data_IF_384117426791
#
_entry.id   IF_384117426791
#
_cell.length_a   1.000
_cell.length_b   1.000
_cell.length_c   1.000
_cell.angle_alpha   90.00
_cell.angle_beta   90.00
_cell.angle_gamma   90.00
#
_symmetry.space_group_name_H-M   'P 1'
#
loop_
_entity.id
_entity.type
_entity.pdbx_description
1 polymer ?
#
# COMPACT_ATOMS: atom_id res chain seq x y z
N UNK A 1 12.16 -28.11 85.49
CA UNK A 1 12.33 -26.93 85.96
C UNK A 1 13.16 -26.04 84.62
N UNK A 2 12.23 -25.21 84.43
CA UNK A 2 12.52 -24.34 83.00
C UNK A 2 13.29 -23.80 83.17
N UNK A 3 14.37 -23.77 82.14
CA UNK A 3 15.90 -23.40 81.32
C UNK A 3 14.97 -21.42 81.24
N UNK A 4 15.56 -20.53 82.17
CA UNK A 4 15.06 -19.21 81.90
C UNK A 4 15.91 -18.84 80.12
N UNK A 5 15.17 -18.66 79.35
CA UNK A 5 15.67 -18.11 78.12
C UNK A 5 16.98 -17.15 78.32
N UNK A 6 18.31 -17.75 77.40
CA UNK A 6 19.46 -17.01 77.77
C UNK A 6 18.96 -15.66 77.27
N UNK A 7 20.07 -14.53 77.56
CA UNK A 7 20.10 -13.17 76.89
C UNK A 7 20.31 -13.00 75.24
N UNK A 8 20.75 -14.05 74.76
CA UNK A 8 20.73 -14.66 73.59
C UNK A 8 19.59 -14.81 72.75
N UNK A 9 19.08 -15.54 73.32
CA UNK A 9 17.58 -15.97 72.73
C UNK A 9 16.48 -15.20 73.00
N UNK A 10 16.41 -13.92 74.14
CA UNK A 10 15.99 -12.87 73.60
C UNK A 10 15.90 -11.99 72.98
N UNK A 11 17.52 -11.50 72.92
CA UNK A 11 18.51 -10.16 71.58
C UNK A 11 17.57 -11.17 70.42
N UNK A 12 17.70 -12.85 69.83
CA UNK A 12 17.29 -13.34 68.77
C UNK A 12 15.63 -13.17 68.29
N UNK A 13 14.67 -13.41 69.20
CA UNK A 13 13.41 -13.33 69.52
C UNK A 13 13.16 -11.65 68.81
N UNK A 14 13.68 -10.65 70.02
CA UNK A 14 13.69 -9.50 69.51
C UNK A 14 13.68 -8.74 67.51
N UNK A 15 15.04 -9.76 67.51
CA UNK A 15 15.68 -9.46 66.16
C UNK A 15 14.49 -10.09 65.68
N UNK A 16 14.22 -11.17 65.16
CA UNK A 16 13.21 -11.91 64.63
C UNK A 16 11.64 -11.40 64.26
N UNK A 17 11.31 -11.00 65.60
CA UNK A 17 10.07 -9.85 66.08
C UNK A 17 9.75 -8.98 65.30
N UNK A 18 10.86 -8.24 65.00
CA UNK A 18 11.16 -7.05 63.98
C UNK A 18 11.88 -7.82 62.24
N UNK A 19 12.30 -8.26 62.41
CA UNK A 19 13.22 -8.96 60.96
C UNK A 19 12.36 -9.46 60.12
N UNK A 20 11.05 -10.67 60.60
CA UNK A 20 10.62 -11.10 60.28
C UNK A 20 9.55 -10.09 59.23
N UNK A 21 8.85 -9.10 60.11
CA UNK A 21 7.83 -8.54 59.58
C UNK A 21 8.22 -7.26 58.63
N UNK A 22 9.39 -6.77 58.63
CA UNK A 22 10.00 -6.18 57.70
C UNK A 22 10.72 -6.72 56.50
N UNK A 23 11.27 -7.92 56.37
CA UNK A 23 10.84 -8.56 55.13
C UNK A 23 10.22 -8.98 54.24
N UNK A 24 8.78 -9.39 54.93
CA UNK A 24 7.55 -9.81 54.20
C UNK A 24 7.06 -8.41 53.47
N UNK A 25 7.01 -7.43 54.83
CA UNK A 25 7.03 -5.65 54.01
C UNK A 25 7.68 -5.69 52.62
N UNK A 26 8.83 -5.67 52.69
CA UNK A 26 9.88 -5.57 51.94
C UNK A 26 9.58 -6.50 50.74
N UNK A 27 9.29 -7.43 50.90
CA UNK A 27 8.84 -8.62 49.89
C UNK A 27 7.71 -8.05 48.93
N UNK A 28 6.72 -7.77 49.76
CA UNK A 28 5.13 -7.54 49.25
C UNK A 28 5.67 -6.35 48.30
N UNK A 29 6.53 -5.31 48.95
CA UNK A 29 6.63 -3.79 47.90
C UNK A 29 7.38 -4.39 46.70
N UNK A 30 8.18 -5.17 46.60
CA UNK A 30 9.22 -5.59 45.75
C UNK A 30 8.08 -6.25 44.50
N UNK A 31 6.99 -6.86 44.95
CA UNK A 31 5.80 -8.05 44.25
C UNK A 31 4.87 -7.31 44.06
N UNK A 32 4.64 -6.15 44.49
CA UNK A 32 3.74 -4.33 43.77
C UNK A 32 4.77 -4.07 42.97
N UNK A 33 6.48 -3.57 42.85
CA UNK A 33 6.58 -3.07 41.91
C UNK A 33 7.15 -3.55 40.36
N UNK A 34 7.44 -5.35 40.78
CA UNK A 34 7.21 -5.81 39.85
C UNK A 34 6.10 -6.12 39.32
N UNK A 35 5.31 -6.36 39.71
CA UNK A 35 3.28 -6.39 38.73
C UNK A 35 3.44 -4.58 38.63
N UNK A 36 3.45 -3.46 38.94
CA UNK A 36 3.52 -2.16 38.07
C UNK A 36 4.24 -2.30 37.16
N UNK A 37 5.92 -2.80 37.00
CA UNK A 37 6.26 -3.02 35.84
C UNK A 37 5.86 -3.70 34.70
N UNK A 38 5.76 -4.87 35.27
CA UNK A 38 4.97 -6.28 34.15
C UNK A 38 3.75 -5.11 33.46
N UNK A 39 2.87 -4.51 34.34
CA UNK A 39 2.05 -3.41 33.56
C UNK A 39 2.14 -2.64 32.84
N UNK A 40 3.06 -2.08 32.89
CA UNK A 40 4.05 -1.24 32.15
C UNK A 40 4.45 -1.62 30.96
N UNK A 41 4.71 -2.75 30.79
CA UNK A 41 5.56 -3.55 29.70
C UNK A 41 4.39 -3.96 28.72
N UNK A 42 3.58 -4.37 29.86
CA UNK A 42 2.39 -4.61 28.77
C UNK A 42 1.74 -3.40 27.82
N UNK A 43 1.44 -2.52 28.32
CA UNK A 43 1.00 -1.63 28.22
C UNK A 43 1.78 -0.74 26.91
N UNK A 44 3.20 -0.87 27.40
CA UNK A 44 4.04 -0.38 25.80
C UNK A 44 4.27 -1.11 24.64
N UNK A 45 3.48 -2.53 25.16
CA UNK A 45 3.61 -3.53 24.41
C UNK A 45 2.53 -3.28 23.14
N UNK A 46 1.27 -2.77 24.05
CA UNK A 46 0.47 -2.41 23.49
C UNK A 46 0.27 -1.01 22.43
N UNK A 47 0.73 -0.26 23.02
CA UNK A 47 1.36 0.75 22.23
C UNK A 47 2.16 0.61 21.13
N UNK A 48 2.92 -0.07 21.48
CA UNK A 48 3.89 -0.69 19.82
C UNK A 48 2.87 -1.41 19.22
N UNK A 49 1.84 -1.96 19.29
CA UNK A 49 1.41 -2.54 18.21
C UNK A 49 0.23 -1.95 17.71
N UNK A 50 -0.15 -0.83 18.43
CA UNK A 50 -1.18 -0.39 17.67
C UNK A 50 -0.10 0.89 16.87
N UNK A 51 1.10 1.42 17.20
CA UNK A 51 2.01 2.29 16.62
C UNK A 51 2.20 1.32 15.14
N UNK A 52 2.63 -0.10 15.25
CA UNK A 52 2.29 -0.76 14.25
C UNK A 52 1.72 -0.74 13.17
N UNK A 53 0.29 -1.06 13.77
CA UNK A 53 -0.46 -0.99 13.03
C UNK A 53 -1.13 0.27 12.36
N UNK A 54 -0.66 1.33 12.38
CA UNK A 54 -1.27 2.46 12.42
C UNK A 54 -0.38 3.04 11.17
N UNK A 55 1.29 2.68 11.06
CA UNK A 55 2.44 2.66 10.44
C UNK A 55 2.11 1.88 9.10
N UNK A 56 1.48 0.36 8.84
CA UNK A 56 0.40 -0.43 7.94
C UNK A 56 -0.59 0.48 7.83
N UNK A 57 -1.38 1.11 8.35
CA UNK A 57 -2.26 1.38 7.73
C UNK A 57 -2.07 3.17 6.99
N UNK A 58 -0.97 3.56 7.11
CA UNK A 58 -0.49 4.67 6.71
C UNK A 58 0.22 4.84 5.81
N UNK A 59 0.76 3.89 5.26
CA UNK A 59 1.29 2.79 4.24
C UNK A 59 0.70 2.50 3.15
N UNK A 60 -0.65 1.80 3.32
CA UNK A 60 -1.90 1.33 2.85
C UNK A 60 -2.48 2.79 2.12
N UNK A 61 -2.60 3.81 2.87
CA UNK A 61 -3.66 5.17 2.59
C UNK A 61 -2.52 5.77 1.71
N UNK A 62 -1.17 6.22 2.08
CA UNK A 62 -0.23 7.15 1.35
C UNK A 62 -0.05 5.97 -0.40
N UNK A 63 0.10 4.75 -0.19
CA UNK A 63 0.07 4.50 -1.28
C UNK A 63 -1.45 3.77 -2.77
N UNK A 64 -2.30 3.98 -1.80
CA UNK A 64 -3.77 4.27 -2.24
C UNK A 64 -3.83 5.99 -2.95
N UNK A 65 -3.61 6.60 -2.06
CA UNK A 65 -3.18 7.92 -2.52
C UNK A 65 -2.45 8.18 -3.97
N UNK A 66 -1.57 7.69 -4.07
CA UNK A 66 -0.46 7.30 -5.32
C UNK A 66 -1.64 6.70 -6.54
N UNK A 67 -2.64 6.67 -6.35
CA UNK A 67 -3.25 5.84 -7.59
C UNK A 67 -3.48 6.26 -8.67
N UNK A 68 -3.23 6.10 -10.09
CA UNK A 68 -3.41 7.29 -10.95
C UNK A 68 -5.07 7.37 -11.07
N UNK A 69 -5.69 8.15 -11.53
CA UNK A 69 -6.27 8.69 -11.89
C UNK A 69 -6.75 8.99 -13.72
N UNK A 70 -7.11 8.02 -14.13
CA UNK A 70 -7.09 8.18 -15.36
C UNK A 70 -8.28 8.01 -16.11
N UNK A 71 -8.82 9.67 -17.43
CA UNK A 71 -9.68 9.46 -18.30
C UNK A 71 -9.25 9.28 -19.20
N UNK A 72 -10.03 8.47 -20.18
CA UNK A 72 -9.07 7.92 -21.71
C UNK A 72 -10.47 8.44 -22.57
N UNK A 73 -10.33 8.59 -24.04
CA UNK A 73 -10.77 9.33 -24.82
C UNK A 73 -10.27 8.67 -26.27
N UNK A 74 -11.27 8.30 -27.37
CA UNK A 74 -11.04 7.82 -28.64
C UNK A 74 -10.87 8.33 -29.14
N UNK A 75 -10.22 8.69 -30.07
CA UNK A 75 -10.44 9.22 -31.61
C UNK A 75 -10.04 8.19 -32.83
N UNK A 76 -10.96 8.08 -33.63
CA UNK A 76 -11.26 7.56 -34.82
C UNK A 76 -10.49 8.30 -35.58
N UNK A 77 -9.44 8.42 -37.02
CA UNK A 77 -8.80 9.44 -37.49
C UNK A 77 -8.64 7.95 -39.00
N UNK A 78 -9.66 8.58 -39.75
CA UNK A 78 -9.93 7.43 -40.95
C UNK A 78 -8.93 7.91 -41.99
N UNK A 79 -8.70 9.14 -41.93
CA UNK A 79 -7.53 9.58 -43.02
C UNK A 79 -5.76 8.92 -42.88
N UNK A 80 -5.77 8.51 -41.69
CA UNK A 80 -4.64 7.77 -41.14
C UNK A 80 -5.00 6.68 -40.88
N UNK A 81 -6.18 6.17 -41.03
CA UNK A 81 -6.08 4.36 -40.60
C UNK A 81 -5.85 4.66 -39.31
N UNK A 82 -6.10 5.51 -38.50
CA UNK A 82 -5.76 5.43 -36.95
C UNK A 82 -6.71 5.23 -35.89
N UNK A 83 -6.31 4.97 -35.18
CA UNK A 83 -7.16 4.85 -33.92
C UNK A 83 -6.06 5.99 -32.54
N UNK A 84 -6.43 6.64 -32.09
CA UNK A 84 -5.78 7.49 -31.05
C UNK A 84 -6.21 7.66 -29.38
N UNK A 85 -6.02 6.81 -28.56
CA UNK A 85 -6.07 6.78 -27.61
C UNK A 85 -5.31 7.99 -26.95
N UNK A 86 -6.22 9.33 -26.20
CA UNK A 86 -5.55 10.11 -25.28
C UNK A 86 -5.95 9.36 -24.15
N UNK A 87 -5.03 9.98 -22.94
CA UNK A 87 -5.36 9.35 -21.60
C UNK A 87 -4.91 10.81 -20.53
N UNK A 88 -5.49 10.81 -19.76
CA UNK A 88 -5.02 11.82 -18.91
C UNK A 88 -5.48 11.70 -17.69
N UNK A 89 -4.14 11.97 -17.07
CA UNK A 89 -4.28 11.56 -15.76
C UNK A 89 -4.48 13.08 -14.66
N UNK A 90 -6.00 12.60 -13.65
CA UNK A 90 -6.33 13.66 -13.07
C UNK A 90 -6.15 13.65 -11.56
N UNK A 91 -5.00 12.75 -10.97
CA UNK A 91 -4.79 12.60 -9.70
C UNK A 91 -3.66 13.34 -9.45
N UNK A 92 -3.44 14.44 -9.05
CA UNK A 92 -2.79 15.51 -8.84
C UNK A 92 -1.74 14.58 -7.78
N UNK A 93 -2.01 13.55 -6.71
CA UNK A 93 -1.15 13.04 -6.23
C UNK A 93 -0.31 11.86 -6.74
N UNK A 94 -0.45 11.90 -7.87
CA UNK A 94 0.30 10.58 -8.85
C UNK A 94 0.59 10.96 -9.37
N UNK A 95 2.30 11.19 -9.75
CA UNK A 95 3.06 11.36 -10.55
C UNK A 95 3.70 10.20 -11.47
N UNK A 96 3.26 10.25 -13.21
CA UNK A 96 3.25 9.07 -13.78
C UNK A 96 4.74 9.83 -14.55
N UNK A 97 5.57 8.59 -14.32
CA UNK A 97 6.96 8.84 -14.86
C UNK A 97 7.30 8.05 -16.16
N UNK A 98 6.21 6.72 -15.91
CA UNK A 98 6.24 6.29 -17.77
C UNK A 98 4.87 4.95 -17.47
N UNK A 99 4.90 5.06 -18.87
CA UNK A 99 3.60 3.60 -19.14
C UNK A 99 4.19 3.00 -20.14
N UNK A 100 3.67 2.09 -20.47
CA UNK A 100 4.22 0.39 -21.32
C UNK A 100 2.51 -0.12 -21.40
N UNK A 101 2.80 -0.56 -22.90
CA UNK A 101 1.92 -1.98 -23.67
C UNK A 101 2.35 -3.13 -23.23
N UNK A 102 2.10 -3.97 -22.41
CA UNK A 102 2.07 -5.10 -21.89
C UNK A 102 2.35 -5.92 -23.07
N UNK A 103 1.10 -5.96 -23.91
CA UNK A 103 0.60 -6.75 -25.03
C UNK A 103 0.94 -6.54 -26.71
N UNK A 104 1.97 -5.05 -26.78
CA UNK A 104 2.25 -4.72 -27.95
C UNK A 104 2.66 -5.30 -28.86
N UNK A 105 3.16 -6.47 -28.35
CA UNK A 105 3.96 -7.82 -29.26
C UNK A 105 3.43 -8.60 -29.72
N UNK A 106 1.80 -8.91 -29.21
CA UNK A 106 1.03 -9.97 -29.45
C UNK A 106 -0.01 -9.18 -30.54
N UNK A 107 -0.19 -7.96 -30.97
CA UNK A 107 -1.23 -7.03 -31.48
C UNK A 107 -0.21 -7.38 -32.99
N UNK A 108 -0.62 -8.67 -33.96
CA UNK A 108 -0.34 -8.40 -35.32
C UNK A 108 -0.17 -7.06 -36.05
N UNK A 109 0.44 -6.92 -36.66
CA UNK A 109 -0.34 -5.67 -38.11
C UNK A 109 -0.64 -4.42 -37.53
N UNK A 110 -0.82 -4.05 -36.30
CA UNK A 110 -0.34 -2.65 -35.92
C UNK A 110 0.73 -1.63 -35.48
N UNK A 111 1.25 -1.06 -35.84
CA UNK A 111 1.97 0.17 -36.32
C UNK A 111 1.40 1.29 -34.95
N UNK A 112 2.27 1.24 -34.08
CA UNK A 112 1.90 1.80 -32.36
C UNK A 112 3.47 2.73 -32.56
N UNK A 113 2.25 3.96 -31.77
CA UNK A 113 3.45 5.18 -31.71
C UNK A 113 3.04 5.48 -30.61
N UNK A 114 3.58 6.10 -30.20
CA UNK A 114 3.79 6.49 -28.20
C UNK A 114 4.44 7.93 -27.85
N UNK A 115 3.54 8.84 -27.33
CA UNK A 115 3.77 10.11 -27.00
C UNK A 115 4.90 9.87 -25.52
N UNK A 116 5.32 11.04 -25.39
CA UNK A 116 5.73 11.02 -23.77
C UNK A 116 4.34 11.75 -23.05
N UNK A 117 4.98 11.71 -21.66
CA UNK A 117 4.20 12.38 -20.53
C UNK A 117 4.19 14.27 -20.66
N UNK A 118 3.50 14.18 -21.04
CA UNK A 118 3.36 16.48 -21.16
C UNK A 118 2.70 16.63 -19.84
N UNK A 119 2.85 17.09 -18.89
CA UNK A 119 2.91 17.58 -17.11
C UNK A 119 1.96 19.21 -17.71
N UNK A 120 1.23 19.42 -17.27
CA UNK A 120 0.42 20.90 -17.55
C UNK A 120 -0.44 21.09 -15.96
N UNK A 121 0.13 21.68 -14.93
CA UNK A 121 -0.38 22.28 -14.06
C UNK A 121 -0.51 20.59 -12.80
N UNK A 122 0.28 19.87 -13.38
CA UNK A 122 -0.13 18.31 -12.62
C UNK A 122 -0.89 17.84 -13.28
N UNK A 123 -1.92 18.09 -14.06
CA UNK A 123 -2.50 17.36 -15.28
C UNK A 123 -1.45 16.21 -16.34
N UNK A 124 -1.20 15.06 -16.19
CA UNK A 124 -0.35 14.66 -16.83
C UNK A 124 -1.06 13.81 -18.68
N UNK A 125 -0.75 14.10 -19.51
CA UNK A 125 -1.49 13.70 -20.82
C UNK A 125 -0.43 12.95 -21.72
N UNK A 126 -1.20 11.87 -22.30
CA UNK A 126 0.05 11.43 -23.34
C UNK A 126 -1.09 10.76 -24.41
N UNK A 127 -0.60 9.94 -25.43
CA UNK A 127 -1.50 9.50 -25.88
C UNK A 127 -0.47 8.13 -26.86
N UNK A 128 -1.46 7.24 -27.45
CA UNK A 128 -0.79 6.11 -27.89
C UNK A 128 -1.91 5.90 -29.30
N UNK A 129 -0.92 5.80 -30.25
CA UNK A 129 -1.42 5.96 -31.83
C UNK A 129 -1.45 4.46 -32.64
N UNK A 130 -2.50 3.59 -32.59
CA UNK A 130 -2.53 2.30 -33.44
C UNK A 130 -2.85 2.70 -34.82
N UNK A 131 -1.78 2.53 -35.62
CA UNK A 131 -2.50 2.49 -37.16
C UNK A 131 -2.31 1.23 -37.41
N UNK A 132 -3.53 1.12 -38.49
CA UNK A 132 -4.12 -0.06 -39.17
C UNK A 132 -4.19 -0.12 -40.66
N UNK A 133 -3.03 -0.62 -40.80
CA UNK A 133 -2.51 -0.50 -42.58
C UNK A 133 -3.17 -1.08 -43.52
N UNK A 134 -4.38 -2.53 -43.09
CA UNK A 134 -5.12 -3.24 -43.67
C UNK A 134 -6.34 -3.25 -43.57
N UNK A 135 -6.90 -3.39 -42.11
CA UNK A 135 -8.32 -3.87 -41.61
C UNK A 135 -8.66 -3.17 -40.83
N UNK A 136 -9.78 -2.22 -40.17
CA UNK A 136 -10.21 -1.44 -39.44
C UNK A 136 -10.06 -3.07 -37.99
N UNK A 137 -9.63 -2.06 -36.60
CA UNK A 137 -9.62 -2.99 -35.27
C UNK A 137 -10.99 -3.10 -34.79
N UNK A 138 -11.42 -4.50 -35.18
CA UNK A 138 -13.00 -4.61 -34.78
C UNK A 138 -12.78 -5.17 -33.45
N UNK A 139 -11.94 -5.85 -32.62
CA UNK A 139 -12.05 -5.69 -31.21
C UNK A 139 -9.98 -5.71 -30.85
N UNK A 140 -10.15 -4.73 -29.67
CA UNK A 140 -8.74 -5.32 -29.21
C UNK A 140 -8.84 -4.71 -27.87
N UNK A 141 -7.97 -5.67 -27.21
CA UNK A 141 -7.59 -5.45 -25.46
C UNK A 141 -5.99 -4.87 -25.45
N UNK A 142 -6.31 -3.71 -24.63
CA UNK A 142 -5.22 -2.98 -24.44
C UNK A 142 -5.15 -3.46 -22.97
N UNK A 143 -3.32 -3.74 -22.49
CA UNK A 143 -3.23 -4.35 -21.37
C UNK A 143 -1.55 -3.24 -20.97
N UNK A 144 -2.25 -2.17 -19.72
CA UNK A 144 -1.12 -0.75 -19.94
C UNK A 144 -0.75 -0.58 -18.59
N UNK A 145 0.45 -1.10 -18.40
CA UNK A 145 1.55 -0.29 -16.75
C UNK A 145 1.86 1.00 -17.10
N UNK A 146 1.16 1.13 -15.53
CA UNK A 146 1.58 3.26 -15.55
C UNK A 146 2.72 3.10 -14.58
N UNK A 147 3.64 3.70 -14.49
CA UNK A 147 4.77 3.30 -13.41
C UNK A 147 4.80 4.93 -12.38
N UNK A 148 4.79 5.36 -11.58
CA UNK A 148 4.77 6.68 -10.71
C UNK A 148 5.95 6.59 -9.97
N UNK A 149 6.33 8.36 -10.01
CA UNK A 149 7.46 8.66 -9.46
C UNK A 149 7.98 7.79 -8.08
N UNK A 150 7.28 7.16 -7.16
CA UNK A 150 7.39 6.55 -6.18
C UNK A 150 7.61 5.39 -6.11
N UNK A 151 7.66 4.81 -7.48
CA UNK A 151 7.99 3.42 -7.69
C UNK A 151 7.02 2.43 -7.92
N UNK A 152 5.76 2.67 -7.73
CA UNK A 152 4.45 2.00 -7.76
C UNK A 152 4.20 1.90 -9.20
N UNK A 153 4.12 0.16 -9.66
CA UNK A 153 3.24 -0.02 -11.00
C UNK A 153 2.20 -0.69 -10.59
N UNK A 154 0.96 0.23 -11.56
CA UNK A 154 -0.28 -0.04 -11.89
C UNK A 154 -0.29 -0.88 -13.20
N UNK A 155 -1.88 -1.50 -13.19
CA UNK A 155 -1.72 -1.86 -14.37
C UNK A 155 -3.25 -1.74 -14.56
N UNK A 156 -3.77 -1.57 -15.77
CA UNK A 156 -5.24 -1.34 -16.37
C UNK A 156 -5.62 -1.86 -17.68
N UNK A 157 -6.71 -2.77 -17.83
CA UNK A 157 -6.91 -3.27 -18.83
C UNK A 157 -7.89 -2.68 -19.52
N UNK A 158 -7.98 -2.70 -21.35
CA UNK A 158 -8.77 -1.31 -21.88
C UNK A 158 -9.32 -2.27 -22.70
N UNK A 159 -10.62 -2.60 -22.97
CA UNK A 159 -11.37 -3.14 -23.91
C UNK A 159 -12.12 -2.41 -25.12
N UNK A 160 -11.51 -2.35 -26.26
CA UNK A 160 -12.11 -1.48 -27.11
C UNK A 160 -12.78 -2.79 -28.47
N UNK A 161 -14.09 -1.80 -29.43
CA UNK A 161 -14.55 -2.95 -30.46
C UNK A 161 -15.34 -1.76 -30.87
N UNK A 162 -15.25 -1.86 -32.38
CA UNK A 162 -16.31 -1.29 -33.50
C UNK A 162 -17.80 -1.68 -33.26
N UNK A 163 -18.84 -0.35 -33.21
CA UNK A 163 -19.89 -0.99 -33.12
C UNK A 163 -20.74 0.40 -34.45
N UNK A 164 -21.30 -0.31 -35.59
CA UNK A 164 -21.95 0.58 -36.37
C UNK A 164 -20.91 1.55 -36.56
N UNK A 165 -19.95 0.95 -37.23
CA UNK A 165 -18.81 2.40 -37.35
C UNK A 165 -18.10 3.20 -36.52
N UNK A 166 -18.20 3.44 -35.07
CA UNK A 166 -18.36 3.78 -34.19
C UNK A 166 -17.09 3.05 -32.91
N UNK A 167 -16.13 3.32 -32.69
CA UNK A 167 -15.30 3.11 -31.61
C UNK A 167 -15.98 3.08 -30.34
N UNK A 168 -16.15 1.77 -29.34
CA UNK A 168 -16.37 2.48 -28.24
C UNK A 168 -15.15 1.69 -27.35
N UNK A 169 -15.69 1.70 -25.79
CA UNK A 169 -14.83 0.97 -25.25
C UNK A 169 -14.91 1.43 -23.83
N UNK A 170 -14.56 -0.15 -22.63
CA UNK A 170 -14.54 -0.04 -21.48
C UNK A 170 -13.45 -0.24 -21.19
N UNK A 171 -12.98 0.48 -19.77
CA UNK A 171 -11.67 0.46 -19.70
C UNK A 171 -12.11 -0.24 -17.71
N UNK A 172 -11.23 -0.99 -17.89
CA UNK A 172 -11.08 -2.23 -16.31
C UNK A 172 -10.34 -0.85 -15.56
N UNK A 173 -10.66 -1.57 -13.88
CA UNK A 173 -10.01 -1.20 -12.70
C UNK A 173 -8.77 -0.73 -12.93
N UNK A 174 -7.68 0.13 -12.37
CA UNK A 174 -6.50 0.12 -12.60
C UNK A 174 -6.62 -0.51 -11.08
N UNK A 175 -5.23 -1.37 -10.74
CA UNK A 175 -4.94 -1.80 -9.90
C UNK A 175 -3.04 -1.96 -9.40
N UNK A 176 -2.91 -2.64 -8.49
CA UNK A 176 -1.41 -2.66 -8.15
C UNK A 176 -0.95 -3.74 -8.86
N UNK A 177 -0.15 -3.57 -9.59
CA UNK A 177 0.59 -4.66 -9.86
C UNK A 177 1.07 -6.47 -9.14
N UNK A 178 1.62 -5.69 -8.05
CA UNK A 178 1.95 -6.55 -6.94
C UNK A 178 1.54 -6.78 -5.65
N UNK A 179 0.00 -6.59 -6.21
CA UNK A 179 -1.31 -6.95 -5.76
C UNK A 179 -2.44 -8.63 -6.77
N UNK A 180 -1.64 -7.72 -8.08
CA UNK A 180 -2.58 -8.68 -9.07
C UNK A 180 -2.32 -10.20 -9.29
N UNK A 181 -1.37 -10.45 -8.47
CA UNK A 181 -0.91 -12.12 -7.46
C UNK A 181 -1.90 -12.91 -6.92
N UNK A 182 -3.39 -12.17 -6.80
CA UNK A 182 -4.15 -12.79 -5.68
C UNK A 182 -5.71 -12.63 -7.01
N UNK A 183 -5.35 -12.95 -7.78
CA UNK A 183 -6.36 -13.58 -8.58
C UNK A 183 -6.35 -14.71 -9.06
#
# INVERSE_FOLDING_TARGET
MGETPSWTDIMQAFAAVIGVPLTIYTLYKLVAKDKERQAEIQNLTVIANQLTNMQIESEKRYKSSKKPNILIFIENIPERKSLKFIFKNTNLNSSLTGYNLANSAKIKNLDIARSGILNNEGSQTFYIDFNYNLQPIKNLKLDIDYSTEEGYIFIQDIIVWEQNGVYKMVPGPIIDKNNSALK
#
